data_IF_407977137581
#
_entry.id   IF_407977137581
#
_cell.length_a   1.000
_cell.length_b   1.000
_cell.length_c   1.000
_cell.angle_alpha   90.00
_cell.angle_beta   90.00
_cell.angle_gamma   90.00
#
_symmetry.space_group_name_H-M   'P 1'
#
loop_
_entity.id
_entity.type
_entity.pdbx_description
1 polymer ?
#
# COMPACT_ATOMS: atom_id res chain seq x y z
N UNK A 1 18.85 5.30 -1.93
CA UNK A 1 18.75 4.07 -2.44
C UNK A 1 17.72 4.42 -3.94
N UNK A 2 18.36 3.98 -4.84
CA UNK A 2 17.01 4.53 -6.27
C UNK A 2 16.31 3.28 -6.71
N UNK A 3 15.18 3.27 -6.33
CA UNK A 3 13.73 2.25 -6.79
C UNK A 3 12.97 2.90 -7.83
N UNK A 4 13.47 2.57 -9.09
CA UNK A 4 12.75 2.87 -10.22
C UNK A 4 12.05 1.23 -11.26
N UNK A 5 12.19 0.34 -10.85
CA UNK A 5 11.45 -1.03 -11.25
C UNK A 5 11.03 -1.70 -9.71
N UNK A 6 9.82 -2.81 -10.33
CA UNK A 6 9.86 -3.72 -9.74
C UNK A 6 10.82 -4.39 -8.95
N UNK A 7 11.76 -4.72 -9.86
CA UNK A 7 13.05 -5.65 -9.34
C UNK A 7 13.83 -4.91 -8.32
N UNK A 8 13.91 -3.62 -8.31
CA UNK A 8 14.76 -3.12 -7.20
C UNK A 8 13.72 -2.97 -6.39
N UNK A 9 13.10 -2.99 -5.97
CA UNK A 9 11.76 -3.50 -4.94
C UNK A 9 11.61 -4.54 -4.59
N UNK A 10 12.09 -5.70 -5.60
CA UNK A 10 12.37 -6.90 -4.87
C UNK A 10 13.66 -7.10 -4.31
N UNK A 11 14.86 -6.31 -4.63
CA UNK A 11 15.90 -6.63 -4.35
C UNK A 11 15.81 -5.56 -2.57
N UNK A 12 15.33 -4.52 -2.55
CA UNK A 12 15.10 -4.23 -1.34
C UNK A 12 14.76 -4.82 -0.48
N UNK A 13 13.31 -5.56 -0.69
CA UNK A 13 13.01 -6.96 0.02
C UNK A 13 13.92 -7.39 0.73
N UNK A 14 14.92 -7.77 -0.28
CA UNK A 14 15.63 -9.12 -0.14
C UNK A 14 17.04 -8.76 0.71
N UNK A 15 17.65 -7.69 0.54
CA UNK A 15 18.23 -6.99 0.96
C UNK A 15 18.17 -6.57 2.94
N UNK A 16 17.05 -5.85 2.64
CA UNK A 16 16.56 -5.64 4.25
C UNK A 16 15.61 -6.78 4.91
N UNK A 17 15.52 -8.53 4.56
CA UNK A 17 14.66 -9.16 4.85
C UNK A 17 13.42 -8.52 5.46
N UNK A 18 12.52 -7.97 4.28
CA UNK A 18 11.19 -7.14 4.55
C UNK A 18 10.25 -7.48 3.58
N UNK A 19 8.89 -7.85 3.66
CA UNK A 19 8.23 -7.07 2.50
C UNK A 19 7.35 -6.10 3.02
N UNK A 20 7.19 -5.33 1.76
CA UNK A 20 6.34 -4.19 1.88
C UNK A 20 4.77 -4.10 1.60
N UNK A 21 4.16 -4.08 2.42
CA UNK A 21 2.37 -4.37 2.57
C UNK A 21 2.33 -2.93 2.36
N UNK A 22 0.91 -2.62 1.20
CA UNK A 22 0.46 -1.15 0.74
C UNK A 22 -0.85 -1.20 1.25
N UNK A 23 -1.39 0.09 1.80
CA UNK A 23 -2.82 -0.25 2.42
C UNK A 23 -2.98 1.49 1.70
N UNK A 24 -4.58 1.16 0.97
CA UNK A 24 -4.94 2.36 0.45
C UNK A 24 -5.90 3.14 1.55
N UNK A 25 -5.41 4.41 1.46
CA UNK A 25 -6.54 5.79 2.64
C UNK A 25 -7.60 5.67 1.65
N UNK A 26 -8.70 6.20 2.72
CA UNK A 26 -10.12 6.28 2.34
C UNK A 26 -10.57 6.91 3.19
N UNK A 27 -11.16 8.37 2.95
CA UNK A 27 -11.03 9.09 4.10
C UNK A 27 -12.86 9.78 3.42
N UNK A 28 -13.54 10.52 4.45
CA UNK A 28 -14.72 10.97 3.89
C UNK A 28 -14.36 12.13 3.90
N UNK A 29 -15.21 12.94 3.04
CA UNK A 29 -15.01 14.29 2.96
C UNK A 29 -15.91 15.23 3.26
N UNK A 30 -15.83 16.59 3.33
CA UNK A 30 -16.42 17.41 4.01
C UNK A 30 -18.39 17.17 3.34
N UNK A 31 -18.27 17.08 2.03
CA UNK A 31 -19.47 16.70 0.82
C UNK A 31 -19.89 15.18 1.20
N UNK A 32 -19.71 14.53 2.17
CA UNK A 32 -20.60 13.47 2.30
C UNK A 32 -19.61 12.26 1.44
N UNK A 33 -19.29 12.35 0.30
CA UNK A 33 -17.98 11.81 -0.64
C UNK A 33 -17.07 11.16 0.23
N UNK A 34 -16.53 9.92 0.03
CA UNK A 34 -15.53 9.27 -0.13
C UNK A 34 -14.26 8.97 -1.15
N UNK A 35 -13.62 9.59 -0.59
CA UNK A 35 -12.33 9.26 -1.96
C UNK A 35 -11.44 8.16 -1.13
N UNK A 36 -10.64 7.38 -2.09
CA UNK A 36 -9.81 6.21 -2.18
C UNK A 36 -8.88 6.59 -2.76
N UNK A 37 -7.30 6.11 -2.34
CA UNK A 37 -6.10 6.35 -3.08
C UNK A 37 -4.87 5.59 -2.47
N UNK A 38 -4.46 5.11 -3.19
CA UNK A 38 -2.84 4.19 -2.84
C UNK A 38 -1.74 5.60 -2.75
N UNK A 39 -1.07 5.09 -1.63
CA UNK A 39 0.04 6.20 -1.06
C UNK A 39 1.12 6.76 -2.35
N UNK A 40 1.36 5.79 -3.24
CA UNK A 40 2.05 6.26 -4.72
C UNK A 40 1.26 6.47 -5.40
N UNK A 41 0.10 7.02 -5.92
CA UNK A 41 -0.60 7.10 -6.87
C UNK A 41 -1.10 8.29 -6.87
N UNK A 42 -0.78 8.93 -8.40
CA UNK A 42 -1.44 10.04 -8.48
C UNK A 42 -2.62 10.48 -8.53
N UNK A 43 -3.37 9.61 -8.96
CA UNK A 43 -4.81 9.49 -9.14
C UNK A 43 -5.35 8.90 -7.69
N UNK A 44 -6.73 9.05 -7.39
CA UNK A 44 -7.83 8.71 -6.61
C UNK A 44 -9.02 8.41 -7.04
N UNK A 45 -9.85 7.83 -6.57
CA UNK A 45 -10.96 7.20 -6.64
C UNK A 45 -12.11 8.21 -5.76
N UNK A 46 -13.70 8.34 -6.24
CA UNK A 46 -14.73 8.51 -5.31
C UNK A 46 -15.75 7.71 -5.44
N UNK A 47 -16.49 7.56 -3.96
CA UNK A 47 -17.79 6.52 -3.78
C UNK A 47 -18.30 7.69 -2.76
N UNK A 48 -19.55 6.88 -2.45
CA UNK A 48 -20.52 7.48 -1.58
C UNK A 48 -20.81 7.09 -0.29
N UNK A 49 -19.53 5.96 -0.30
CA UNK A 49 -19.39 5.32 0.94
C UNK A 49 -18.14 4.94 0.70
N UNK A 50 -17.40 4.34 1.92
CA UNK A 50 -16.17 4.06 2.38
C UNK A 50 -15.81 2.20 1.27
N UNK A 51 -17.16 1.54 1.01
CA UNK A 51 -16.84 0.21 0.33
C UNK A 51 -17.29 0.85 -0.80
N UNK A 52 -18.00 1.45 -1.26
CA UNK A 52 -18.04 1.56 -2.97
C UNK A 52 -16.68 2.54 -3.25
N UNK A 53 -16.32 3.35 -2.43
CA UNK A 53 -14.53 3.92 -2.56
C UNK A 53 -13.49 2.93 -2.56
N UNK A 54 -13.62 2.03 -2.21
CA UNK A 54 -12.61 0.83 -1.95
C UNK A 54 -13.22 0.02 -3.15
N UNK A 55 -14.24 -0.60 -3.55
CA UNK A 55 -14.25 -1.08 -4.79
C UNK A 55 -14.48 -0.71 -5.94
N UNK A 56 -14.43 1.18 -6.05
CA UNK A 56 -14.18 1.45 -6.88
C UNK A 56 -11.92 1.80 -7.26
N UNK A 57 -11.21 1.36 -6.79
CA UNK A 57 -10.31 1.62 -6.33
C UNK A 57 -9.47 0.42 -6.59
N UNK A 58 -9.90 -0.71 -6.43
CA UNK A 58 -9.84 -1.82 -6.80
C UNK A 58 -9.80 -2.11 -8.14
N UNK A 59 -11.44 -1.25 -9.02
CA UNK A 59 -11.03 -1.87 -10.39
C UNK A 59 -10.35 -0.69 -10.92
N UNK A 60 -10.07 0.59 -10.26
CA UNK A 60 -9.07 1.22 -11.17
C UNK A 60 -7.81 0.98 -11.34
N UNK A 61 -6.95 0.17 -10.14
CA UNK A 61 -6.01 -0.57 -10.61
C UNK A 61 -6.13 -1.63 -11.18
N UNK A 62 -6.93 -2.31 -11.68
CA UNK A 62 -7.30 -3.66 -12.61
C UNK A 62 -7.20 -2.63 -13.87
N UNK A 63 -8.03 -1.72 -13.91
CA UNK A 63 -8.11 -1.67 -15.35
C UNK A 63 -6.38 -0.81 -15.58
N UNK A 64 -5.55 -0.03 -14.77
CA UNK A 64 -4.31 0.27 -15.20
C UNK A 64 -3.36 -0.70 -15.56
N UNK A 65 -3.89 -1.91 -14.43
CA UNK A 65 -2.75 -3.10 -15.10
C UNK A 65 -2.48 -3.44 -16.65
N UNK A 66 -3.50 -3.19 -16.88
CA UNK A 66 -3.84 -3.57 -18.48
C UNK A 66 -2.94 -2.58 -18.97
N UNK A 67 -2.43 -0.67 -18.82
CA UNK A 67 -1.93 0.26 -19.52
C UNK A 67 -0.73 0.14 -19.06
N UNK A 68 0.50 -0.63 -20.31
CA UNK A 68 2.01 -0.61 -20.27
C UNK A 68 2.47 0.76 -20.06
N UNK A 69 2.06 1.83 -19.99
CA UNK A 69 2.42 3.47 -20.25
C UNK A 69 2.32 3.92 -18.13
N UNK A 70 1.60 3.15 -17.63
CA UNK A 70 0.90 3.76 -15.90
C UNK A 70 2.48 3.90 -15.28
N UNK A 71 3.22 4.56 -14.73
CA UNK A 71 4.16 3.98 -13.50
C UNK A 71 3.69 3.73 -12.16
N UNK A 72 4.06 2.33 -11.76
CA UNK A 72 3.64 1.20 -11.08
C UNK A 72 3.85 2.50 -9.69
N UNK A 73 2.47 2.65 -9.55
CA UNK A 73 2.41 3.38 -7.85
C UNK A 73 3.10 2.50 -6.47
N UNK A 74 3.54 1.41 -6.74
CA UNK A 74 3.93 0.82 -5.85
C UNK A 74 5.70 1.32 -5.98
N UNK A 75 6.88 1.15 -6.74
CA UNK A 75 7.67 2.01 -7.35
C UNK A 75 7.48 3.35 -6.69
N UNK A 76 6.58 4.33 -6.90
CA UNK A 76 6.49 5.38 -5.93
C UNK A 76 6.51 5.39 -4.58
N UNK A 77 5.55 4.89 -4.22
CA UNK A 77 5.40 4.38 -2.29
C UNK A 77 6.31 4.01 -2.40
N UNK A 78 7.49 2.55 -2.58
CA UNK A 78 8.49 2.17 -1.73
C UNK A 78 10.08 3.44 -2.42
N UNK A 79 9.97 4.41 -3.05
CA UNK A 79 10.89 5.16 -3.33
C UNK A 79 10.52 5.96 -2.15
N UNK A 80 9.28 6.84 -2.02
CA UNK A 80 8.99 7.47 -1.35
C UNK A 80 9.32 7.18 0.23
N UNK A 81 8.82 6.10 0.35
CA UNK A 81 9.11 5.40 2.07
C UNK A 81 10.48 5.50 2.60
N UNK A 82 11.10 5.15 1.54
CA UNK A 82 13.05 5.39 1.15
C UNK A 82 13.69 6.22 1.48
N UNK A 83 13.04 7.07 0.50
CA UNK A 83 13.70 8.31 0.98
C UNK A 83 13.68 9.35 1.98
N UNK A 84 11.58 9.26 2.35
CA UNK A 84 11.16 9.80 3.08
C UNK A 84 11.34 9.80 5.13
N UNK A 85 11.41 8.15 5.05
CA UNK A 85 11.02 7.38 5.99
C UNK A 85 9.30 6.85 6.10
N UNK A 86 9.29 6.43 7.19
CA UNK A 86 8.00 5.87 7.37
C UNK A 86 6.72 6.77 6.55
N UNK A 87 5.87 6.31 5.78
CA UNK A 87 4.62 7.15 4.61
C UNK A 87 3.53 6.28 5.38
N UNK A 88 2.05 6.86 5.41
CA UNK A 88 0.95 6.73 5.54
C UNK A 88 0.66 5.35 4.86
N UNK A 89 0.21 3.99 5.28
CA UNK A 89 -0.34 3.70 4.43
C UNK A 89 0.82 2.25 3.40
N UNK A 90 2.05 2.92 3.61
CA UNK A 90 2.95 1.60 3.50
C UNK A 90 4.30 1.20 4.54
N UNK A 91 4.15 -0.02 4.38
CA UNK A 91 4.49 -0.70 6.00
C UNK A 91 6.08 -1.70 5.42
N UNK A 92 6.96 -1.82 6.32
CA UNK A 92 7.87 -3.00 5.73
C UNK A 92 7.80 -4.04 7.18
N UNK A 93 6.88 -4.73 6.65
CA UNK A 93 7.14 -5.97 7.66
C UNK A 93 8.49 -7.08 7.52
N UNK A 94 8.58 -7.63 8.57
CA UNK A 94 9.84 -8.66 8.52
C UNK A 94 9.18 -9.65 7.86
N UNK A 95 9.71 -10.38 7.35
CA UNK A 95 9.26 -11.84 6.32
C UNK A 95 8.75 -13.02 7.47
N UNK A 96 8.95 -13.41 8.84
CA UNK A 96 8.33 -13.77 9.81
C UNK A 96 7.06 -13.42 10.14
N UNK A 97 7.39 -12.00 10.40
CA UNK A 97 5.42 -10.97 10.46
C UNK A 97 5.16 -11.62 9.62
N UNK A 98 5.02 -11.83 7.92
CA UNK A 98 4.59 -11.84 7.13
C UNK A 98 4.41 -12.90 6.60
N UNK A 99 4.76 -14.04 7.34
CA UNK A 99 4.98 -15.29 7.31
C UNK A 99 3.36 -15.87 8.06
N UNK A 100 3.68 -15.56 9.32
CA UNK A 100 2.49 -15.49 10.33
C UNK A 100 1.36 -15.04 9.85
N UNK A 101 1.39 -13.94 9.35
CA UNK A 101 -0.38 -13.13 8.45
C UNK A 101 -0.63 -14.33 7.64
N UNK A 102 0.37 -15.02 6.47
CA UNK A 102 -0.04 -15.41 5.79
C UNK A 102 -0.38 -16.72 6.36
N UNK A 103 0.21 -17.15 7.01
CA UNK A 103 -0.59 -18.80 7.62
C UNK A 103 -1.44 -18.29 8.41
N UNK A 104 -2.15 -17.60 9.18
CA UNK A 104 -3.36 -17.02 9.95
C UNK A 104 -4.68 -17.03 8.95
N UNK A 105 -4.47 -16.33 7.68
CA UNK A 105 -4.88 -16.14 6.77
C UNK A 105 -5.96 -15.06 6.81
N UNK A 106 -6.21 -14.45 7.53
CA UNK A 106 -7.29 -13.53 8.27
C UNK A 106 -6.49 -11.87 7.35
N UNK A 107 -7.38 -10.90 7.63
CA UNK A 107 -7.17 -9.77 7.67
C UNK A 107 -7.33 -9.04 9.24
N UNK A 108 -7.23 -9.62 10.15
CA UNK A 108 -7.38 -9.25 10.86
C UNK A 108 -5.63 -9.62 11.98
N UNK A 109 -5.13 -10.57 11.17
CA UNK A 109 -3.61 -10.84 11.34
C UNK A 109 -3.05 -9.36 10.97
N UNK A 110 -3.06 -9.37 9.49
CA UNK A 110 -2.76 -7.92 8.96
C UNK A 110 -2.75 -6.90 9.47
N UNK A 111 -3.93 -6.49 9.83
CA UNK A 111 -4.49 -5.32 11.23
C UNK A 111 -3.44 -5.17 12.00
N UNK A 112 -3.39 -6.68 12.81
CA UNK A 112 -2.69 -6.52 13.92
C UNK A 112 -0.78 -6.69 13.71
N UNK A 113 -0.35 -6.83 12.69
CA UNK A 113 1.23 -6.98 11.95
C UNK A 113 1.08 -5.36 11.40
N UNK A 114 0.22 -4.65 10.80
CA UNK A 114 0.72 -3.40 10.69
C UNK A 114 0.40 -2.42 12.20
N UNK A 115 -0.79 -3.06 12.83
CA UNK A 115 -0.49 -1.72 14.01
C UNK A 115 0.59 -1.93 15.31
N UNK A 116 1.43 -3.00 14.91
CA UNK A 116 2.32 -2.97 15.50
C UNK A 116 3.49 -2.41 15.53
N UNK A 117 3.44 -1.57 13.85
CA UNK A 117 4.63 -1.11 13.51
C UNK A 117 4.15 0.45 13.54
N UNK A 118 2.77 0.78 14.06
CA UNK A 118 2.28 2.36 13.90
C UNK A 118 2.15 2.75 15.22
N UNK A 119 2.85 1.79 16.39
CA UNK A 119 2.73 2.06 17.48
C UNK A 119 4.07 2.44 17.83
N UNK A 120 4.78 3.76 18.70
CA UNK A 120 5.75 4.19 18.64
C UNK A 120 6.22 3.37 20.65
N UNK A 121 7.27 2.36 20.31
CA UNK A 121 8.02 2.77 21.08
C UNK A 121 8.20 3.36 22.78
#
# INVERSE_FOLDING_TARGET
>A
MNVETQADIERVMVQRNVSFVFRPSVTEQADGNWIARYPGADWSVSGRDADEARQRLHAEQLSRMGDSTHADWKIEAVRQYLENGPIDGVYALDNDTVDRVVDAGTPAALDAAVAAIDQPG
#
